data_IF_497336185433
#
_entry.id   IF_497336185433
#
_cell.length_a   1.000
_cell.length_b   1.000
_cell.length_c   1.000
_cell.angle_alpha   90.00
_cell.angle_beta   90.00
_cell.angle_gamma   90.00
#
_symmetry.space_group_name_H-M   'P 1'
#
loop_
_entity.id
_entity.type
_entity.pdbx_description
1 polymer ?
#
# COMPACT_ATOMS: atom_id res chain seq x y z
N UNK A 1 22.03 -4.99 26.60
CA UNK A 1 21.01 -4.58 26.22
C UNK A 1 19.90 -5.85 25.94
N UNK A 2 18.94 -6.23 26.76
CA UNK A 2 17.49 -7.16 26.19
C UNK A 2 17.01 -6.85 25.25
N UNK A 3 17.17 -6.69 23.96
CA UNK A 3 15.85 -6.29 23.20
C UNK A 3 14.77 -7.00 22.99
N UNK A 4 13.92 -6.29 23.34
CA UNK A 4 12.33 -7.06 23.81
C UNK A 4 11.67 -7.83 22.04
N UNK A 5 11.23 -8.98 22.07
CA UNK A 5 10.87 -9.25 20.77
C UNK A 5 9.65 -8.82 20.51
N UNK A 6 9.10 -8.27 20.96
CA UNK A 6 7.95 -7.34 20.94
C UNK A 6 8.12 -6.37 19.92
N UNK A 7 8.76 -5.45 20.56
CA UNK A 7 9.58 -4.43 20.07
C UNK A 7 10.02 -4.46 18.28
N UNK A 8 10.77 -5.81 18.30
CA UNK A 8 11.93 -6.47 16.82
C UNK A 8 10.32 -6.42 16.16
N UNK A 9 9.33 -6.84 16.29
CA UNK A 9 8.27 -7.39 15.65
C UNK A 9 7.25 -6.35 14.67
N UNK A 10 7.06 -5.22 16.40
CA UNK A 10 6.83 -3.29 15.44
C UNK A 10 7.21 -3.13 14.30
N UNK A 11 8.61 -3.15 14.92
CA UNK A 11 9.36 -2.71 13.58
C UNK A 11 9.94 -3.59 12.27
N UNK A 12 10.06 -4.66 12.65
CA UNK A 12 9.87 -5.77 11.19
C UNK A 12 8.76 -5.57 10.48
N UNK A 13 7.70 -5.59 11.30
CA UNK A 13 5.89 -5.24 10.64
C UNK A 13 6.14 -4.10 9.46
N UNK A 14 6.31 -2.94 10.88
CA UNK A 14 7.11 -1.33 9.87
C UNK A 14 7.11 -1.44 9.01
N UNK A 15 8.74 -1.85 8.87
CA UNK A 15 9.94 -1.92 7.42
C UNK A 15 9.00 -2.59 6.77
N UNK A 16 8.60 -3.67 6.54
CA UNK A 16 8.37 -4.75 5.41
C UNK A 16 6.62 -3.95 5.32
N UNK A 17 5.98 -3.38 5.67
CA UNK A 17 4.95 -2.78 5.21
C UNK A 17 5.28 -1.31 4.44
N UNK A 18 5.80 -0.80 4.98
CA UNK A 18 6.18 0.59 4.05
C UNK A 18 7.30 0.36 3.42
N UNK A 19 8.32 -0.67 3.15
CA UNK A 19 9.10 -0.94 1.67
C UNK A 19 8.00 -1.21 1.12
N UNK A 20 7.01 -2.55 1.49
CA UNK A 20 6.20 -2.90 0.28
C UNK A 20 5.38 -2.17 -0.14
N UNK A 21 4.50 -1.20 0.53
CA UNK A 21 3.78 0.16 -0.01
C UNK A 21 4.33 0.91 -0.69
N UNK A 22 5.99 1.43 -0.55
CA UNK A 22 6.72 2.13 -1.70
C UNK A 22 6.69 1.44 -2.86
N UNK A 23 7.18 0.30 -2.94
CA UNK A 23 7.60 -0.54 -4.09
C UNK A 23 6.30 -0.50 -5.04
N UNK A 24 4.84 -1.15 -4.12
CA UNK A 24 3.32 -1.10 -4.98
C UNK A 24 3.07 0.15 -5.68
N UNK A 25 3.46 2.00 -4.64
CA UNK A 25 3.44 2.52 -5.50
C UNK A 25 4.20 3.22 -7.27
N UNK A 26 5.44 2.67 -6.45
CA UNK A 26 6.54 3.04 -7.64
C UNK A 26 5.87 2.08 -9.04
N UNK A 27 5.39 0.70 -8.98
CA UNK A 27 5.14 -0.06 -9.51
C UNK A 27 3.93 0.55 -10.46
N UNK A 28 3.26 0.82 -9.45
CA UNK A 28 1.21 2.02 -10.16
C UNK A 28 1.60 2.94 -10.89
N UNK A 29 2.83 3.52 -10.48
CA UNK A 29 2.52 4.50 -10.74
C UNK A 29 3.75 4.28 -12.47
N UNK A 30 4.53 3.58 -12.79
CA UNK A 30 5.24 3.42 -14.05
C UNK A 30 4.17 3.13 -14.50
N UNK A 31 2.97 1.83 -14.39
CA UNK A 31 2.09 1.06 -15.39
C UNK A 31 1.11 2.31 -16.11
N UNK A 32 0.64 3.32 -14.81
CA UNK A 32 -0.29 4.43 -15.09
C UNK A 32 0.25 4.98 -16.47
N UNK A 33 1.73 5.37 -15.93
CA UNK A 33 2.76 6.61 -17.20
C UNK A 33 2.41 5.67 -18.46
N UNK A 34 3.27 4.24 -18.55
CA UNK A 34 3.17 3.60 -19.61
C UNK A 34 1.52 3.94 -20.50
N UNK A 35 0.17 3.32 -19.46
CA UNK A 35 -0.78 3.61 -20.21
C UNK A 35 -1.13 4.97 -21.09
N UNK A 36 -0.55 6.13 -20.40
CA UNK A 36 -0.50 7.26 -21.02
C UNK A 36 -0.24 7.74 -22.45
N UNK A 37 0.86 7.26 -22.28
CA UNK A 37 1.89 7.21 -23.36
C UNK A 37 1.74 5.58 -24.70
N UNK A 38 0.53 4.59 -24.07
CA UNK A 38 -0.20 3.98 -25.09
C UNK A 38 -1.66 4.73 -25.63
N UNK A 39 -2.29 5.89 -24.49
CA UNK A 39 -3.39 6.09 -25.25
C UNK A 39 -3.88 6.95 -26.04
N UNK A 40 -2.35 7.39 -26.49
CA UNK A 40 -2.43 8.94 -27.26
C UNK A 40 -1.52 8.70 -28.72
N UNK A 41 -2.03 9.33 -29.83
CA UNK A 41 -0.92 9.37 -30.82
C UNK A 41 0.13 10.33 -30.72
N UNK A 42 0.27 11.22 -29.87
CA UNK A 42 1.35 12.11 -29.18
C UNK A 42 1.93 12.08 -27.89
N UNK A 43 2.49 12.39 -27.16
CA UNK A 43 3.01 12.46 -25.87
C UNK A 43 2.52 13.63 -25.09
N UNK A 44 2.24 14.00 -23.72
CA UNK A 44 1.84 13.00 -22.89
C UNK A 44 0.48 12.21 -22.95
N UNK A 45 -0.26 11.36 -23.40
CA UNK A 45 -1.75 10.89 -23.18
C UNK A 45 -2.60 11.16 -22.40
N UNK A 46 -3.28 11.40 -22.12
CA UNK A 46 -4.41 11.32 -21.08
C UNK A 46 -5.10 9.81 -21.04
N UNK A 47 -5.42 9.60 -19.63
CA UNK A 47 -6.04 8.17 -19.40
C UNK A 47 -7.58 9.04 -18.64
N UNK A 48 -8.61 7.39 -19.40
CA UNK A 48 -9.99 7.93 -19.52
C UNK A 48 -10.20 8.30 -18.02
N UNK A 49 -11.54 8.72 -17.77
CA UNK A 49 -11.77 9.30 -16.42
C UNK A 49 -12.35 7.92 -15.26
N UNK A 50 -12.91 7.06 -15.91
CA UNK A 50 -12.91 5.95 -15.28
C UNK A 50 -11.63 5.28 -15.21
N UNK A 51 -10.83 5.03 -15.42
CA UNK A 51 -9.39 4.65 -15.51
C UNK A 51 -8.41 5.69 -14.33
N UNK A 52 -9.11 6.79 -14.08
CA UNK A 52 -8.58 7.92 -13.11
C UNK A 52 -8.90 7.36 -11.43
N UNK A 53 -10.56 7.23 -11.81
CA UNK A 53 -11.37 6.69 -10.78
C UNK A 53 -10.33 5.10 -10.05
N UNK A 54 -10.73 4.21 -11.27
CA UNK A 54 -9.96 3.05 -10.62
C UNK A 54 -8.83 2.88 -10.12
N UNK A 55 -7.78 3.59 -10.67
CA UNK A 55 -6.45 4.04 -9.93
C UNK A 55 -6.37 4.77 -8.95
N UNK A 56 -7.31 5.53 -8.55
CA UNK A 56 -6.89 6.79 -7.37
C UNK A 56 -7.69 6.05 -6.33
N UNK A 57 -8.86 5.06 -6.49
CA UNK A 57 -9.56 4.45 -5.36
C UNK A 57 -9.69 3.08 -5.43
N UNK A 58 -9.73 2.24 -6.46
CA UNK A 58 -9.95 0.22 -6.31
C UNK A 58 -8.86 0.40 -6.27
N UNK A 59 -7.81 0.79 -6.89
CA UNK A 59 -6.31 -0.05 -6.52
C UNK A 59 -5.97 0.20 -5.06
N UNK A 60 -5.88 0.98 -4.68
CA UNK A 60 -5.67 1.26 -2.53
C UNK A 60 -6.43 0.81 -1.80
N UNK A 61 -7.45 0.66 -2.29
CA UNK A 61 -8.96 -0.20 -1.63
C UNK A 61 -8.64 -1.68 -1.09
N UNK A 62 -8.10 -2.06 -2.72
CA UNK A 62 -7.69 -3.87 -2.80
C UNK A 62 -6.28 -3.72 -2.04
N UNK A 63 -5.69 -3.05 -2.50
CA UNK A 63 -3.99 -2.86 -1.45
C UNK A 63 -4.74 -2.84 0.16
N UNK A 64 -5.12 -2.13 0.56
CA UNK A 64 -5.38 -2.10 2.09
C UNK A 64 -6.46 -3.45 2.31
N UNK A 65 -7.25 -4.27 1.49
CA UNK A 65 -7.87 -5.32 1.98
C UNK A 65 -6.90 -6.77 2.09
N UNK A 66 -5.94 -6.56 0.95
CA UNK A 66 -5.13 -8.17 0.56
C UNK A 66 -3.60 -7.32 2.26
N UNK A 67 -3.04 -6.12 2.44
CA UNK A 67 -2.21 -6.07 2.99
C UNK A 67 -2.68 -6.32 4.49
N UNK A 68 -3.87 -6.08 4.94
CA UNK A 68 -5.02 -6.30 5.84
C UNK A 68 -5.17 -7.81 6.22
N UNK A 69 -5.27 -8.28 5.49
CA UNK A 69 -5.41 -9.79 5.52
C UNK A 69 -3.83 -10.57 5.81
N UNK A 70 -3.08 -10.08 5.20
CA UNK A 70 -1.40 -10.19 5.18
C UNK A 70 -1.02 -9.90 6.86
N UNK A 71 -1.17 -8.92 6.86
CA UNK A 71 -0.84 -8.52 8.51
C UNK A 71 -1.53 -9.69 9.87
N UNK A 72 -3.04 -9.77 9.36
CA UNK A 72 -3.34 -10.94 9.95
C UNK A 72 -2.98 -12.26 10.22
N UNK A 73 -2.54 -12.60 8.78
CA UNK A 73 -1.79 -14.04 8.59
C UNK A 73 -0.60 -13.87 9.42
N UNK A 74 0.46 -12.95 9.26
CA UNK A 74 1.60 -12.57 10.37
C UNK A 74 1.20 -12.62 11.56
N UNK A 75 0.52 -11.59 12.19
CA UNK A 75 -0.06 -11.46 13.47
C UNK A 75 -0.26 -12.81 13.80
N UNK A 76 -0.91 -14.04 13.19
CA UNK A 76 -0.98 -15.27 13.89
C UNK A 76 0.22 -16.36 13.96
N UNK A 77 0.77 -15.62 12.99
CA UNK A 77 1.98 -16.70 13.37
C UNK A 77 3.08 -16.33 14.44
N UNK A 78 2.81 -14.50 15.09
CA UNK A 78 3.81 -14.72 15.80
C UNK A 78 3.19 -15.12 17.19
N UNK A 79 1.90 -15.04 17.38
CA UNK A 79 1.09 -15.87 18.31
C UNK A 79 2.11 -17.11 19.20
N UNK A 80 2.40 -17.55 17.94
CA UNK A 80 2.98 -18.84 18.54
C UNK A 80 4.05 -18.63 19.33
N UNK A 81 5.17 -17.31 19.08
CA UNK A 81 6.49 -17.13 19.80
C UNK A 81 6.03 -16.21 20.86
N UNK A 82 4.59 -15.67 21.23
CA UNK A 82 4.10 -15.28 22.70
C UNK A 82 4.28 -13.60 22.49
N UNK A 83 4.28 -13.30 21.03
CA UNK A 83 4.33 -12.11 20.81
C UNK A 83 3.22 -11.51 20.02
N UNK A 84 2.61 -10.20 20.67
CA UNK A 84 1.52 -9.46 20.81
C UNK A 84 1.48 -8.57 19.63
N UNK A 85 1.41 -8.44 18.40
CA UNK A 85 1.00 -7.05 17.72
C UNK A 85 -0.09 -6.82 18.10
N UNK A 86 -0.48 -5.51 18.12
CA UNK A 86 -2.27 -5.30 18.44
C UNK A 86 -2.69 -5.15 17.01
N UNK A 87 -4.29 -5.55 17.14
CA UNK A 87 -4.86 -5.40 16.00
C UNK A 87 -5.01 -3.73 15.75
N UNK A 88 -5.20 -3.08 16.65
CA UNK A 88 -5.81 -1.66 15.88
C UNK A 88 -4.30 -0.71 15.52
N UNK A 89 -3.45 -1.42 15.79
CA UNK A 89 -2.23 -0.98 15.75
C UNK A 89 -1.76 -1.26 13.87
N UNK A 90 -2.29 -2.63 13.51
CA UNK A 90 -2.28 -2.98 11.97
C UNK A 90 -3.32 -2.40 11.27
N UNK A 91 -4.31 -2.16 11.87
CA UNK A 91 -5.56 -1.30 11.44
C UNK A 91 -5.19 0.05 10.72
N UNK A 92 -4.62 0.87 12.03
CA UNK A 92 -3.93 2.16 12.12
C UNK A 92 -3.03 2.30 10.97
N UNK A 93 -2.11 1.34 10.87
CA UNK A 93 -0.84 1.54 9.53
C UNK A 93 -1.80 1.58 7.97
N UNK A 94 -2.34 0.38 8.21
CA UNK A 94 -3.26 0.17 7.11
C UNK A 94 -3.98 1.22 6.61
N UNK A 95 -4.43 1.68 7.28
CA UNK A 95 -5.19 2.65 6.59
C UNK A 95 -4.62 4.05 6.60
N UNK A 96 -3.81 4.12 7.20
CA UNK A 96 -2.73 5.94 6.68
C UNK A 96 -2.30 5.59 5.61
N UNK A 97 -1.53 3.90 5.09
CA UNK A 97 -1.21 3.95 3.72
C UNK A 97 -1.91 4.52 2.60
N UNK A 98 -3.37 3.65 3.09
CA UNK A 98 -3.99 3.66 1.73
C UNK A 98 -4.45 5.40 1.65
N UNK A 99 -4.62 6.10 2.51
CA UNK A 99 -5.23 6.97 2.87
C UNK A 99 -3.78 8.21 1.79
N UNK A 100 -2.62 7.61 2.56
CA UNK A 100 -1.79 8.14 1.26
C UNK A 100 -1.92 8.07 0.24
N UNK A 101 -1.89 6.59 -0.48
CA UNK A 101 -2.08 6.02 -1.95
C UNK A 101 -3.01 6.29 -2.52
N UNK A 102 -4.37 6.81 -2.12
CA UNK A 102 -5.29 7.54 -2.60
C UNK A 102 -4.84 8.83 -2.88
N UNK A 103 -3.74 9.37 -1.79
CA UNK A 103 -3.94 11.27 -2.34
C UNK A 103 -2.68 10.90 -3.34
N UNK A 104 -1.84 9.69 -3.30
CA UNK A 104 -0.73 10.36 -4.12
C UNK A 104 -1.59 9.90 -5.45
N UNK A 105 -2.07 9.19 -5.98
CA UNK A 105 -2.79 8.48 -7.19
C UNK A 105 -3.93 9.44 -7.90
N UNK A 106 -4.17 9.90 -6.55
CA UNK A 106 -5.55 11.18 -6.84
C UNK A 106 -4.69 12.07 -7.87
N UNK A 107 -3.67 12.93 -6.92
CA UNK A 107 -2.80 13.50 -7.57
C UNK A 107 -2.53 13.36 -8.48
N UNK A 108 -1.74 12.34 -8.62
CA UNK A 108 -1.04 11.90 -10.15
C UNK A 108 -2.19 11.20 -11.32
N UNK A 109 -3.34 10.95 -11.37
CA UNK A 109 -4.19 10.85 -12.36
C UNK A 109 -5.16 11.71 -12.86
N UNK A 110 -5.23 12.80 -11.90
CA UNK A 110 -5.85 13.64 -12.26
C UNK A 110 -4.47 15.27 -12.76
N UNK A 111 -3.28 15.10 -12.33
CA UNK A 111 -2.48 16.08 -12.86
C UNK A 111 -2.37 15.91 -14.76
#
# INVERSE_FOLDING_TARGET
MKINLSVISYVAYLLVISTTSFLFYWVFKIWIEMGRFTAADAPPGDIGATEKVFYSFVIPIGYFVIMTLLSFVFRRYLIKYSVNLKTIFILAINVLITVYLITQFTIFSFS
#
